data_IF_341415564676
#
_entry.id   IF_341415564676
#
_cell.length_a   1.000
_cell.length_b   1.000
_cell.length_c   1.000
_cell.angle_alpha   90.00
_cell.angle_beta   90.00
_cell.angle_gamma   90.00
#
_symmetry.space_group_name_H-M   'P 1'
#
loop_
_entity.id
_entity.type
_entity.pdbx_description
1 polymer ?
#
# COMPACT_ATOMS: atom_id res chain seq x y z
N UNK A 1 19.87 36.50 -16.35
CA UNK A 1 19.34 35.09 -15.90
C UNK A 1 20.41 34.12 -15.87
N UNK A 2 20.68 33.42 -14.74
CA UNK A 2 21.18 32.22 -14.60
C UNK A 2 20.66 31.52 -13.97
N UNK A 3 19.47 30.38 -14.23
CA UNK A 3 18.49 29.38 -13.08
C UNK A 3 19.85 29.05 -12.39
N UNK A 4 19.32 29.22 -11.18
CA UNK A 4 20.35 28.78 -9.89
C UNK A 4 19.36 27.26 -9.63
N UNK A 5 19.91 26.11 -10.66
CA UNK A 5 19.85 25.10 -9.53
C UNK A 5 20.09 25.15 -8.33
N UNK A 6 19.09 24.38 -6.93
CA UNK A 6 19.53 24.69 -6.07
C UNK A 6 19.81 22.92 -5.77
N UNK A 7 20.73 23.20 -4.75
CA UNK A 7 21.87 22.31 -4.75
C UNK A 7 21.49 21.07 -3.61
N UNK A 8 21.02 20.02 -3.86
CA UNK A 8 20.37 18.94 -3.26
C UNK A 8 21.68 18.84 -1.89
N UNK A 9 21.08 18.81 -0.76
CA UNK A 9 21.43 18.74 0.32
C UNK A 9 21.59 17.07 1.61
N UNK A 10 21.84 16.07 0.37
CA UNK A 10 21.34 15.18 1.12
C UNK A 10 22.26 14.74 2.03
N UNK A 11 21.95 14.87 3.23
CA UNK A 11 22.45 14.49 4.59
C UNK A 11 22.34 12.66 5.14
N UNK A 12 23.06 12.24 4.75
CA UNK A 12 22.84 10.77 4.66
C UNK A 12 23.66 10.44 6.24
N UNK A 13 22.34 9.90 7.20
CA UNK A 13 22.88 9.48 8.09
C UNK A 13 22.99 8.11 8.54
N UNK A 14 24.28 7.54 8.94
CA UNK A 14 23.78 6.26 9.46
C UNK A 14 24.28 5.81 11.10
N UNK A 15 22.83 5.33 11.74
CA UNK A 15 22.60 5.60 13.25
C UNK A 15 22.54 3.93 13.54
N UNK A 16 23.31 3.00 14.56
CA UNK A 16 23.27 2.32 14.99
C UNK A 16 21.93 1.89 15.72
N UNK A 17 20.89 3.08 16.21
CA UNK A 17 19.82 3.00 17.28
C UNK A 17 18.89 3.48 16.84
N UNK A 18 18.11 4.66 17.22
CA UNK A 18 17.06 5.28 16.75
C UNK A 18 17.07 6.51 15.86
N UNK A 19 16.65 6.69 14.84
CA UNK A 19 16.99 8.42 14.05
C UNK A 19 15.20 9.17 13.64
N UNK A 20 15.50 10.15 14.88
CA UNK A 20 14.45 10.84 14.62
C UNK A 20 14.70 12.21 13.46
N UNK A 21 13.63 12.12 12.98
CA UNK A 21 13.83 13.13 11.54
C UNK A 21 12.94 14.16 11.58
N UNK A 22 12.92 15.23 11.82
CA UNK A 22 11.47 15.63 11.48
C UNK A 22 11.75 17.55 10.85
N UNK A 23 10.63 18.06 9.93
CA UNK A 23 10.69 19.17 9.60
C UNK A 23 11.90 19.62 8.41
N UNK A 24 12.19 18.87 7.11
CA UNK A 24 12.84 18.45 6.36
C UNK A 24 12.68 18.38 5.07
N UNK A 25 13.23 19.50 4.15
CA UNK A 25 12.91 19.00 2.84
C UNK A 25 13.39 18.00 1.94
N UNK A 26 14.52 17.23 2.77
CA UNK A 26 14.86 15.75 1.95
C UNK A 26 15.61 15.37 2.61
N UNK A 27 15.36 14.28 3.05
CA UNK A 27 15.58 12.73 3.68
C UNK A 27 15.99 11.32 3.63
N UNK A 28 17.40 10.87 3.78
CA UNK A 28 17.62 9.92 3.55
C UNK A 28 17.98 8.57 4.86
N UNK A 29 17.63 7.74 5.27
CA UNK A 29 17.53 7.06 6.57
C UNK A 29 18.03 5.44 6.01
N UNK A 30 19.12 5.11 6.56
CA UNK A 30 19.99 3.87 6.28
C UNK A 30 20.46 3.24 7.69
N UNK A 31 20.44 1.70 7.74
CA UNK A 31 20.42 1.20 8.41
C UNK A 31 20.62 1.67 10.21
N UNK A 32 19.12 2.05 10.53
CA UNK A 32 18.92 2.05 11.96
C UNK A 32 17.80 0.37 12.63
N UNK A 33 17.97 0.36 13.40
CA UNK A 33 17.13 -0.52 14.34
C UNK A 33 15.51 0.44 14.61
N UNK A 34 15.72 1.76 14.84
CA UNK A 34 14.15 2.62 14.89
C UNK A 34 14.51 3.56 13.85
N UNK A 35 13.08 4.18 13.18
CA UNK A 35 13.76 5.38 12.60
C UNK A 35 12.04 5.91 12.29
N UNK A 36 12.25 7.11 13.54
CA UNK A 36 10.50 8.21 13.22
C UNK A 36 10.93 9.50 12.64
N UNK A 37 9.73 9.67 11.91
CA UNK A 37 9.56 10.87 10.77
C UNK A 37 8.65 11.73 10.63
N UNK A 38 8.82 12.71 11.36
CA UNK A 38 7.31 13.81 10.98
C UNK A 38 7.87 14.85 9.95
N UNK A 39 6.67 15.44 9.34
CA UNK A 39 6.85 16.79 8.47
C UNK A 39 8.03 16.76 7.38
N UNK A 40 8.06 15.97 6.74
CA UNK A 40 8.84 16.08 5.63
C UNK A 40 8.33 16.57 4.10
N UNK A 41 9.20 16.66 2.99
CA UNK A 41 8.76 17.09 2.19
C UNK A 41 8.70 15.57 1.16
N UNK A 42 10.17 15.17 1.30
CA UNK A 42 10.64 13.85 0.58
C UNK A 42 11.63 12.92 1.80
N UNK A 43 11.10 11.84 1.43
CA UNK A 43 12.21 10.95 2.53
C UNK A 43 12.05 9.53 1.99
N UNK A 44 13.44 9.16 2.07
CA UNK A 44 13.79 7.69 1.53
C UNK A 44 14.50 7.22 2.65
N UNK A 45 13.76 5.54 2.56
CA UNK A 45 14.37 4.68 3.50
C UNK A 45 15.27 3.12 3.33
N UNK A 46 15.99 3.16 4.44
CA UNK A 46 16.00 1.57 3.43
C UNK A 46 17.37 0.79 4.81
N UNK A 47 16.96 -0.46 5.01
CA UNK A 47 17.09 -1.39 5.85
C UNK A 47 17.32 -1.51 7.19
N UNK A 48 15.58 -1.15 7.71
CA UNK A 48 15.01 -0.66 8.88
C UNK A 48 14.59 -1.92 10.08
N UNK A 49 14.77 -1.83 10.98
CA UNK A 49 13.76 -2.94 11.37
C UNK A 49 12.50 -2.32 11.66
N UNK A 50 12.64 -1.08 12.30
CA UNK A 50 10.98 -0.32 12.43
C UNK A 50 10.58 1.06 12.22
N UNK A 51 9.88 1.44 11.33
CA UNK A 51 9.83 2.90 10.90
C UNK A 51 8.37 3.43 11.32
N UNK A 52 8.11 4.60 11.94
CA UNK A 52 7.45 5.33 11.90
C UNK A 52 7.34 6.54 11.25
N UNK A 53 6.26 6.97 10.44
CA UNK A 53 6.48 7.67 9.12
C UNK A 53 4.61 8.69 9.56
N UNK A 54 4.84 9.83 9.80
CA UNK A 54 3.24 10.76 9.83
C UNK A 54 4.10 12.34 9.07
N UNK A 55 3.10 12.89 8.41
CA UNK A 55 2.88 13.83 7.81
C UNK A 55 4.10 14.27 6.50
N UNK A 56 4.20 13.46 6.10
CA UNK A 56 5.36 13.58 4.90
C UNK A 56 4.47 13.92 3.37
N UNK A 57 5.31 14.44 2.31
CA UNK A 57 4.67 14.42 1.29
C UNK A 57 4.83 13.17 -0.01
N UNK A 58 6.18 13.08 0.12
CA UNK A 58 6.42 11.84 -0.60
C UNK A 58 7.91 10.66 0.52
N UNK A 59 6.98 9.77 0.57
CA UNK A 59 7.82 8.53 1.39
C UNK A 59 8.17 7.38 0.28
N UNK A 60 9.64 7.22 0.34
CA UNK A 60 10.09 5.86 -0.73
C UNK A 60 10.77 4.92 0.45
N UNK A 61 10.85 3.56 0.91
CA UNK A 61 10.87 2.63 1.71
C UNK A 61 11.43 1.20 1.12
N UNK A 62 12.70 0.98 1.18
CA UNK A 62 13.35 -0.37 0.82
C UNK A 62 13.16 -1.41 2.09
N UNK A 63 13.35 -2.75 1.41
CA UNK A 63 14.15 -3.77 2.60
C UNK A 63 13.89 -3.70 4.00
N UNK A 64 12.57 -3.36 4.80
CA UNK A 64 12.50 -3.08 6.60
C UNK A 64 11.79 -4.37 6.89
N UNK A 65 11.64 -4.65 8.19
CA UNK A 65 11.09 -5.50 8.60
C UNK A 65 9.73 -5.02 9.27
N UNK A 66 9.41 -3.83 9.79
CA UNK A 66 7.89 -3.28 10.17
C UNK A 66 7.99 -1.65 9.84
N UNK A 67 6.75 -1.40 9.24
CA UNK A 67 6.81 0.29 8.58
C UNK A 67 4.92 0.22 8.58
N UNK A 68 4.93 1.54 10.01
CA UNK A 68 3.96 2.01 9.64
C UNK A 68 3.89 3.93 9.29
N UNK A 69 2.76 3.54 8.32
CA UNK A 69 2.78 5.25 8.10
C UNK A 69 1.05 5.69 8.19
N UNK A 70 1.59 7.21 8.36
CA UNK A 70 -0.23 7.84 8.49
C UNK A 70 0.15 9.29 7.97
N UNK A 71 -0.81 9.86 7.22
CA UNK A 71 -1.12 11.47 6.61
C UNK A 71 -0.11 11.82 5.77
N UNK A 72 0.45 10.70 4.81
CA UNK A 72 1.00 11.10 3.43
C UNK A 72 0.29 11.63 2.48
N UNK A 73 0.99 12.17 1.27
CA UNK A 73 0.26 12.16 0.05
C UNK A 73 0.67 10.95 -0.86
N UNK A 74 1.90 10.67 -0.71
CA UNK A 74 2.23 9.92 -2.03
C UNK A 74 3.54 8.92 -0.93
N UNK A 75 3.09 7.18 -1.33
CA UNK A 75 3.91 6.15 -0.39
C UNK A 75 4.44 5.32 -1.56
N UNK A 76 5.46 4.40 -1.82
CA UNK A 76 6.26 3.63 -2.17
C UNK A 76 6.90 2.86 -1.37
N UNK A 77 6.26 1.31 -0.82
CA UNK A 77 7.15 0.49 -0.25
C UNK A 77 7.53 -0.81 -1.25
N UNK A 78 8.92 -0.98 -1.26
CA UNK A 78 9.07 -2.73 -1.89
C UNK A 78 9.87 -3.49 -0.51
N UNK A 79 9.74 -4.66 -0.60
CA UNK A 79 10.46 -5.67 0.68
C UNK A 79 10.04 -5.13 1.62
N UNK A 80 9.32 -5.35 2.09
CA UNK A 80 9.30 -5.23 3.25
C UNK A 80 8.31 -6.43 4.03
N UNK A 81 8.52 -6.83 5.01
CA UNK A 81 7.76 -8.08 5.99
C UNK A 81 6.41 -7.51 6.14
N UNK A 82 6.39 -6.76 7.04
CA UNK A 82 4.88 -6.26 7.62
C UNK A 82 4.69 -4.28 7.16
N UNK A 83 3.63 -3.98 6.96
CA UNK A 83 3.05 -2.83 6.59
C UNK A 83 2.18 -2.46 7.07
N UNK A 84 2.24 -0.97 7.55
CA UNK A 84 0.62 -0.26 8.02
C UNK A 84 0.71 0.78 7.40
N UNK A 85 -0.45 1.11 7.11
CA UNK A 85 -0.89 2.38 6.29
C UNK A 85 -2.01 3.20 6.14
N UNK A 86 -2.34 4.51 6.49
CA UNK A 86 -3.50 4.87 7.02
C UNK A 86 -4.10 6.30 6.37
N UNK A 87 -5.41 6.85 6.17
CA UNK A 87 -5.55 8.14 6.01
C UNK A 87 -4.16 8.91 4.65
N UNK A 88 -3.91 8.33 3.40
CA UNK A 88 -3.29 8.82 2.30
C UNK A 88 -3.97 8.94 0.94
N UNK A 89 -3.14 9.67 0.24
CA UNK A 89 -3.80 9.47 -1.13
C UNK A 89 -3.38 9.11 -2.25
N UNK A 90 -2.12 8.44 -2.49
CA UNK A 90 -1.70 7.23 -2.84
C UNK A 90 -0.40 6.30 -2.76
N UNK A 91 -0.44 4.64 -2.26
CA UNK A 91 0.15 3.94 -2.16
C UNK A 91 0.58 3.01 -3.02
N UNK A 92 1.81 2.94 -3.41
CA UNK A 92 2.26 1.39 -4.13
C UNK A 92 3.12 0.71 -3.03
N UNK A 93 2.62 -0.56 -3.13
CA UNK A 93 3.69 -1.84 -2.42
C UNK A 93 4.01 -2.72 -3.27
N UNK A 94 5.34 -3.24 -2.85
CA UNK A 94 5.29 -4.78 -3.86
C UNK A 94 6.41 -5.20 -3.17
N UNK A 95 6.03 -6.53 -3.17
CA UNK A 95 7.19 -7.70 -2.44
C UNK A 95 6.85 -7.99 -0.78
N UNK A 96 5.97 -7.71 0.17
CA UNK A 96 5.33 -7.41 0.90
C UNK A 96 4.76 -8.84 1.38
N UNK A 97 5.77 -9.19 2.65
CA UNK A 97 4.83 -10.82 3.19
C UNK A 97 3.02 -10.54 3.58
N UNK A 98 3.12 -8.98 4.79
CA UNK A 98 1.76 -8.48 5.01
C UNK A 98 1.54 -6.60 5.08
N UNK A 99 0.20 -6.44 4.45
CA UNK A 99 -0.24 -4.90 4.07
C UNK A 99 -0.99 -4.93 4.88
N UNK A 100 -1.64 -4.02 5.44
CA UNK A 100 -2.77 -3.39 6.28
C UNK A 100 -2.76 -1.79 5.67
N UNK A 101 -4.16 -1.40 5.44
CA UNK A 101 -4.11 -0.42 4.68
C UNK A 101 -5.66 0.49 4.86
N UNK A 102 -5.65 1.40 5.22
CA UNK A 102 -7.01 1.75 5.81
C UNK A 102 -7.16 3.61 5.41
N UNK A 103 -8.29 4.00 4.75
CA UNK A 103 -8.91 5.18 4.09
C UNK A 103 -7.84 6.08 3.07
N UNK A 104 -7.29 5.47 2.51
CA UNK A 104 -6.66 5.93 1.17
C UNK A 104 -7.60 6.27 -0.10
N UNK A 105 -7.08 7.19 -0.66
CA UNK A 105 -7.74 7.51 -2.26
C UNK A 105 -7.42 6.13 -3.32
N UNK A 106 -6.37 5.94 -3.62
CA UNK A 106 -5.46 5.43 -4.36
C UNK A 106 -4.74 4.00 -3.61
N UNK A 107 -4.71 2.68 -4.13
CA UNK A 107 -3.77 1.67 -3.71
C UNK A 107 -3.23 0.91 -5.02
N UNK A 108 -1.94 0.50 -5.13
CA UNK A 108 -1.99 -0.18 -6.41
C UNK A 108 -0.77 -1.25 -4.99
N UNK A 109 -0.95 -2.54 -5.51
CA UNK A 109 -0.12 -3.68 -4.54
C UNK A 109 -0.02 -4.83 -5.79
N UNK A 110 1.33 -5.54 -5.42
CA UNK A 110 1.59 -6.60 -6.29
C UNK A 110 2.67 -7.33 -5.26
N UNK A 111 2.56 -8.72 -5.62
CA UNK A 111 2.82 -9.89 -5.64
C UNK A 111 3.63 -9.82 -3.52
N UNK A 112 1.99 -9.71 -2.73
CA UNK A 112 1.91 -9.82 -1.75
C UNK A 112 1.50 -11.21 -1.16
N UNK A 113 2.08 -11.82 0.30
CA UNK A 113 1.35 -12.88 0.72
C UNK A 113 -0.16 -12.35 1.12
N UNK A 114 -0.31 -11.74 2.08
CA UNK A 114 -1.56 -11.13 2.70
C UNK A 114 -1.66 -9.63 2.68
N UNK A 115 -2.96 -9.20 2.23
CA UNK A 115 -3.46 -8.12 2.29
C UNK A 115 -4.60 -7.74 2.35
N UNK A 116 -4.63 -6.67 3.76
CA UNK A 116 -6.07 -6.11 4.17
C UNK A 116 -6.15 -4.76 3.66
N UNK A 117 -7.74 -4.19 3.14
CA UNK A 117 -7.76 -2.89 2.43
C UNK A 117 -9.03 -2.66 3.12
N UNK A 118 -9.01 -1.09 3.50
CA UNK A 118 -10.46 -0.93 4.08
C UNK A 118 -10.81 0.63 4.06
N UNK A 119 -12.21 1.00 3.47
CA UNK A 119 -12.53 2.15 3.31
C UNK A 119 -11.57 3.02 2.18
N UNK A 120 -11.57 3.06 0.83
CA UNK A 120 -10.68 3.07 -0.30
C UNK A 120 -11.65 3.57 -1.41
N UNK A 121 -10.84 4.73 -2.10
CA UNK A 121 -11.73 4.90 -3.22
C UNK A 121 -11.53 3.52 -4.81
N UNK A 122 -10.05 3.58 -4.51
CA UNK A 122 -9.18 2.63 -5.50
C UNK A 122 -8.02 1.52 -5.52
N UNK A 123 -8.67 0.51 -5.61
CA UNK A 123 -7.83 -0.62 -5.54
C UNK A 123 -7.33 -1.65 -6.65
N UNK A 124 -5.74 -1.58 -6.61
CA UNK A 124 -5.80 -2.69 -7.71
C UNK A 124 -4.56 -3.39 -7.21
N UNK A 125 -4.88 -4.57 -7.22
CA UNK A 125 -3.86 -6.05 -6.42
C UNK A 125 -3.80 -6.98 -7.48
N UNK A 126 -2.90 -7.24 -7.58
CA UNK A 126 -1.98 -8.37 -8.23
C UNK A 126 -0.92 -9.20 -7.73
N UNK A 127 -1.27 -10.59 -7.88
CA UNK A 127 -0.28 -11.74 -7.51
C UNK A 127 -0.05 -12.23 -6.12
N UNK A 128 -1.20 -12.03 -5.44
CA UNK A 128 -1.42 -12.25 -4.06
C UNK A 128 -1.90 -13.59 -3.14
N UNK A 129 -1.15 -14.18 -2.45
CA UNK A 129 -2.46 -15.39 -1.82
C UNK A 129 -3.41 -14.59 -0.90
N UNK A 130 -3.45 -13.81 -0.09
CA UNK A 130 -4.68 -13.75 0.12
C UNK A 130 -4.75 -12.41 0.48
N UNK A 131 -6.35 -11.85 -0.06
CA UNK A 131 -6.68 -10.53 -0.09
C UNK A 131 -8.46 -10.24 1.24
N UNK A 132 -8.15 -9.75 1.54
CA UNK A 132 -9.32 -8.72 2.22
C UNK A 132 -9.51 -7.61 2.27
N UNK A 133 -11.00 -7.54 1.24
CA UNK A 133 -10.83 -5.68 1.03
C UNK A 133 -12.74 -5.42 1.94
N UNK A 134 -12.75 -4.52 2.40
CA UNK A 134 -13.74 -4.33 2.61
C UNK A 134 -14.27 -2.04 2.35
N UNK A 135 -15.14 -2.00 1.93
CA UNK A 135 -15.87 -0.49 2.08
C UNK A 135 -14.91 0.03 0.63
N UNK A 136 -14.60 -0.39 -0.53
CA UNK A 136 -14.14 0.34 -2.01
C UNK A 136 -15.24 0.72 -2.64
N UNK A 137 -14.67 1.87 -3.47
CA UNK A 137 -15.29 2.33 -4.62
C UNK A 137 -15.40 0.96 -5.49
N UNK A 138 -13.60 0.91 -5.60
CA UNK A 138 -13.33 0.30 -6.99
C UNK A 138 -12.17 -0.59 -7.23
N UNK A 139 -12.36 -2.23 -7.69
CA UNK A 139 -11.45 -3.16 -6.88
C UNK A 139 -10.98 -3.84 -8.37
N UNK A 140 -10.03 -3.73 -8.78
CA UNK A 140 -9.22 -4.58 -9.60
C UNK A 140 -8.47 -5.50 -9.20
N UNK A 141 -8.64 -6.34 -9.42
CA UNK A 141 -7.67 -7.95 -8.62
C UNK A 141 -7.56 -8.82 -9.71
N UNK A 142 -5.66 -9.60 -9.91
CA UNK A 142 -5.72 -10.32 -10.58
C UNK A 142 -4.42 -11.26 -10.13
N UNK A 143 -4.61 -12.45 -10.80
CA UNK A 143 -3.99 -13.97 -10.54
C UNK A 143 -3.59 -13.58 -9.12
N UNK A 144 -4.57 -13.97 -8.35
CA UNK A 144 -4.34 -14.36 -6.64
C UNK A 144 -4.80 -16.07 -6.25
N UNK A 145 -4.67 -16.17 -4.69
CA UNK A 145 -5.60 -17.17 -4.98
C UNK A 145 -6.57 -17.09 -3.84
N UNK A 146 -6.61 -16.44 -2.86
CA UNK A 146 -8.09 -16.26 -2.01
C UNK A 146 -8.68 -14.66 -2.23
N UNK A 147 -9.72 -14.40 -1.80
CA UNK A 147 -10.63 -13.03 -2.42
C UNK A 147 -11.62 -13.32 -1.41
N UNK A 148 -11.39 -12.34 -0.57
CA UNK A 148 -13.16 -11.91 0.07
C UNK A 148 -13.54 -10.42 0.07
N UNK A 149 -14.21 -9.88 -0.36
CA UNK A 149 -15.03 -8.65 -0.60
C UNK A 149 -16.11 -8.48 0.06
N UNK A 150 -16.15 -7.57 0.93
CA UNK A 150 -17.43 -7.11 1.50
C UNK A 150 -17.37 -5.49 1.02
N UNK A 151 -19.09 -5.31 0.93
CA UNK A 151 -19.55 -3.53 0.61
C UNK A 151 -18.69 -2.79 -0.59
N UNK A 152 -18.89 -3.31 -1.82
CA UNK A 152 -18.32 -2.58 -2.69
C UNK A 152 -18.77 -2.12 -3.54
N UNK A 153 -18.85 -1.23 -5.03
CA UNK A 153 -19.53 -0.54 -5.55
C UNK A 153 -19.04 -1.51 -6.74
N UNK A 154 -17.52 -1.76 -7.16
CA UNK A 154 -17.39 -2.14 -8.26
C UNK A 154 -16.18 -3.23 -7.92
N UNK A 155 -16.60 -4.38 -8.92
CA UNK A 155 -15.23 -5.13 -9.06
C UNK A 155 -14.88 -5.85 -10.02
N UNK A 156 -13.80 -5.74 -10.48
CA UNK A 156 -13.12 -6.31 -11.84
C UNK A 156 -12.45 -7.47 -11.62
N UNK A 157 -12.32 -9.12 -11.80
CA UNK A 157 -11.52 -9.89 -11.35
C UNK A 157 -10.82 -10.52 -12.72
N UNK A 158 -9.76 -11.10 -12.62
CA UNK A 158 -9.08 -11.70 -13.34
C UNK A 158 -9.04 -13.28 -13.21
N UNK A 159 -7.81 -13.67 -13.08
CA UNK A 159 -7.26 -15.17 -12.95
C UNK A 159 -7.64 -15.08 -11.53
N UNK A 160 -8.12 -16.01 -10.74
CA UNK A 160 -7.79 -15.87 -9.09
C UNK A 160 -8.61 -17.70 -9.21
N UNK A 161 -8.54 -18.32 -7.71
CA UNK A 161 -8.52 -19.28 -7.42
C UNK A 161 -9.92 -19.28 -6.89
N UNK A 162 -9.99 -18.48 -5.83
CA UNK A 162 -11.31 -18.84 -4.98
C UNK A 162 -11.88 -17.12 -4.89
N UNK A 163 -13.00 -17.03 -4.65
CA UNK A 163 -13.38 -15.41 -4.60
C UNK A 163 -14.49 -15.74 -3.57
N UNK A 164 -15.29 -14.97 -2.55
CA UNK A 164 -16.22 -14.46 -1.74
C UNK A 164 -16.20 -13.35 -1.76
N UNK A 165 -17.79 -12.61 -2.07
CA UNK A 165 -18.56 -11.59 -1.96
C UNK A 165 -19.87 -11.59 -1.43
N UNK A 166 -19.93 -10.54 -0.83
CA UNK A 166 -21.39 -10.32 0.48
C UNK A 166 -22.05 -9.56 -0.25
N UNK A 167 -21.25 -8.09 -0.66
CA UNK A 167 -22.21 -7.23 -1.13
C UNK A 167 -21.39 -6.32 -1.63
N UNK A 168 -22.03 -6.07 -3.59
CA UNK A 168 -21.68 -5.50 -4.51
C UNK A 168 -22.87 -4.94 -5.57
N UNK A 169 -22.19 -4.13 -6.20
CA UNK A 169 -23.47 -3.39 -7.37
C UNK A 169 -22.83 -3.86 -8.16
N UNK A 170 -21.67 -3.89 -8.76
CA UNK A 170 -21.52 -4.26 -10.14
C UNK A 170 -19.83 -5.36 -9.97
N UNK A 171 -20.17 -6.66 -10.59
CA UNK A 171 -19.04 -7.57 -10.56
C UNK A 171 -19.05 -8.16 -11.83
N UNK A 172 -17.45 -8.08 -12.91
CA UNK A 172 -16.93 -8.60 -13.85
C UNK A 172 -16.04 -9.86 -13.32
N UNK A 173 -16.22 -10.68 -13.60
CA UNK A 173 -15.12 -11.96 -13.19
C UNK A 173 -14.82 -12.21 -14.43
N UNK A 174 -13.65 -13.22 -15.18
CA UNK A 174 -12.97 -13.94 -16.13
C UNK A 174 -11.99 -15.06 -15.38
N UNK A 175 -12.09 -15.79 -15.40
CA UNK A 175 -11.20 -17.10 -15.68
C UNK A 175 -10.91 -17.60 -14.30
N UNK A 176 -12.03 -17.77 -13.88
CA UNK A 176 -11.90 -18.20 -11.93
C UNK A 176 -11.98 -19.62 -11.76
N UNK A 177 -11.75 -19.88 -10.35
CA UNK A 177 -12.47 -21.45 -10.09
C UNK A 177 -13.52 -21.65 -9.43
N UNK A 178 -13.38 -20.85 -8.31
CA UNK A 178 -14.57 -20.81 -7.02
C UNK A 178 -14.94 -19.54 -7.12
N UNK A 179 -16.25 -19.35 -6.91
CA UNK A 179 -16.76 -18.02 -7.12
C UNK A 179 -18.39 -18.32 -6.60
N UNK A 180 -18.51 -17.37 -4.86
CA UNK A 180 -19.68 -17.30 -3.96
C UNK A 180 -19.90 -15.78 -4.60
N UNK A 181 -21.01 -15.82 -4.28
CA UNK A 181 -21.52 -14.18 -4.44
C UNK A 181 -22.76 -14.27 -3.85
N UNK A 182 -23.01 -13.42 -2.68
CA UNK A 182 -24.36 -13.70 -1.61
C UNK A 182 -25.10 -12.10 -2.22
N UNK A 183 -24.67 -11.30 -2.27
CA UNK A 183 -25.91 -10.03 -2.70
C UNK A 183 -25.32 -8.97 -3.86
N UNK A 184 -25.82 -8.86 -4.70
CA UNK A 184 -25.08 -8.29 -5.79
C UNK A 184 -26.69 -7.74 -7.18
N UNK A 185 -25.98 -6.60 -7.56
CA UNK A 185 -27.44 -5.97 -8.17
C UNK A 185 -26.55 -6.40 -9.73
N UNK A 186 -25.47 -6.08 -10.19
CA UNK A 186 -24.90 -6.32 -11.74
C UNK A 186 -23.63 -7.73 -11.47
N UNK A 187 -23.62 -8.90 -12.53
CA UNK A 187 -22.67 -9.75 -12.16
C UNK A 187 -22.70 -9.82 -13.81
N UNK A 188 -21.23 -9.85 -14.58
CA UNK A 188 -20.93 -10.55 -15.44
C UNK A 188 -19.73 -11.61 -15.59
N UNK A 189 -19.92 -12.62 -16.08
CA UNK A 189 -19.01 -13.84 -15.97
C UNK A 189 -18.77 -13.83 -17.28
N UNK A 190 -17.25 -13.93 -17.48
CA UNK A 190 -16.54 -14.28 -19.09
C UNK A 190 -15.37 -15.56 -18.95
#
# INVERSE_FOLDING_TARGET
>A
MRINQKKYKNNRLHYKNVAVILNSENRHCTDSEHTEIRENEHTEIGENERIEIRENEHTEIRENEHTEIGENERIEIRENEHTEIRENEHTEIRENEHTEIRENERIEIRENEHTEIRENEHTEIRENEHIEIRENERIEIRENEHIEIRENERTEMGENERIEIRENERIEIRENERIEIRENASLQVF
#
